data_IF_241910066939
#
_entry.id   IF_241910066939
#
_cell.length_a   1.000
_cell.length_b   1.000
_cell.length_c   1.000
_cell.angle_alpha   90.00
_cell.angle_beta   90.00
_cell.angle_gamma   90.00
#
_symmetry.space_group_name_H-M   'P 1'
#
loop_
_entity.id
_entity.type
_entity.pdbx_description
1 polymer ?
#
# COMPACT_ATOMS: atom_id res chain seq x y z
N UNK A 1 35.03 -2.79 4.47
CA UNK A 1 35.07 -1.84 3.13
C UNK A 1 34.33 -0.32 3.20
N UNK A 2 34.55 0.47 3.29
CA UNK A 2 34.20 1.73 3.18
C UNK A 2 33.94 1.84 1.19
N UNK A 3 32.86 1.59 0.67
CA UNK A 3 32.75 1.78 -0.40
C UNK A 3 31.41 2.36 -1.38
N UNK A 4 30.87 3.27 -1.51
CA UNK A 4 30.03 3.94 -2.45
C UNK A 4 29.00 3.00 -2.62
N UNK A 5 27.51 3.05 -2.03
CA UNK A 5 26.49 3.13 -3.02
C UNK A 5 25.35 4.35 -2.63
N UNK A 6 25.68 5.51 -2.89
CA UNK A 6 25.04 6.20 -2.49
C UNK A 6 24.55 6.73 -4.29
N UNK A 7 23.12 7.04 -3.64
CA UNK A 7 21.85 7.68 -4.81
C UNK A 7 21.28 7.29 -6.04
N UNK A 8 20.84 5.54 -6.10
CA UNK A 8 19.70 4.72 -6.22
C UNK A 8 18.77 5.07 -5.31
N UNK A 9 17.98 5.93 -5.27
CA UNK A 9 16.36 5.75 -4.60
C UNK A 9 15.99 4.61 -5.04
N UNK A 10 16.07 3.61 -3.83
CA UNK A 10 14.95 2.21 -3.89
C UNK A 10 13.56 2.64 -4.96
N UNK A 11 12.88 2.09 -5.15
CA UNK A 11 11.84 2.08 -6.01
C UNK A 11 10.56 1.84 -4.44
N UNK A 12 9.99 3.28 -4.70
CA UNK A 12 8.52 3.00 -3.69
C UNK A 12 7.45 2.19 -3.89
N UNK A 13 7.29 1.57 -2.85
CA UNK A 13 6.64 0.30 -2.71
C UNK A 13 5.44 0.49 -2.18
N UNK A 14 4.11 0.52 -3.58
CA UNK A 14 2.53 0.65 -3.33
C UNK A 14 1.97 -0.71 -3.00
N UNK A 15 1.15 -0.64 -2.09
CA UNK A 15 0.48 -1.91 -1.81
C UNK A 15 -1.12 -2.05 -2.99
N UNK A 16 -0.88 -1.86 -3.19
CA UNK A 16 -1.79 -2.00 -4.44
C UNK A 16 -2.87 -2.94 -4.15
N UNK A 17 -4.21 -1.88 -3.49
CA UNK A 17 -5.61 -2.32 -3.02
C UNK A 17 -5.51 -2.64 -0.99
N UNK A 18 -4.20 -2.47 -0.63
CA UNK A 18 -3.67 -2.60 0.98
C UNK A 18 -2.70 -4.16 0.28
N UNK A 19 -2.40 -4.49 1.50
CA UNK A 19 -2.10 -6.52 1.45
C UNK A 19 -3.05 -7.36 1.59
N UNK A 20 -3.40 -7.98 0.11
CA UNK A 20 -4.02 -8.66 0.39
C UNK A 20 -4.10 -10.45 0.55
N UNK A 21 -4.45 -11.35 1.06
CA UNK A 21 -4.38 -13.03 0.95
C UNK A 21 -5.29 -13.35 2.18
N UNK A 22 -5.02 -14.97 1.43
CA UNK A 22 -6.07 -15.23 3.08
C UNK A 22 -7.66 -15.13 2.57
N UNK A 23 -7.93 -14.69 4.01
CA UNK A 23 -9.33 -13.81 4.37
C UNK A 23 -9.32 -12.49 4.30
N UNK A 24 -8.60 -11.83 3.76
CA UNK A 24 -8.11 -10.51 3.58
C UNK A 24 -8.74 -9.69 2.45
N UNK A 25 -9.85 -9.41 2.03
CA UNK A 25 -9.79 -8.52 0.75
C UNK A 25 -9.27 -7.65 0.35
N UNK A 26 -8.83 -7.46 -0.97
CA UNK A 26 -8.53 -5.97 -1.18
C UNK A 26 -9.35 -4.49 -0.90
N UNK A 27 -8.75 -3.76 -0.44
CA UNK A 27 -9.12 -2.28 -0.45
C UNK A 27 -10.57 -2.61 0.81
N UNK A 28 -9.78 -3.13 2.40
CA UNK A 28 -10.12 -2.72 3.46
C UNK A 28 -9.41 -2.50 4.19
N UNK A 29 -10.00 -2.14 5.10
CA UNK A 29 -8.94 -1.45 6.38
C UNK A 29 -7.78 -3.08 7.21
N UNK A 30 -8.65 -4.10 7.29
CA UNK A 30 -7.57 -5.13 7.19
C UNK A 30 -6.51 -5.05 6.19
N UNK A 31 -6.79 -4.64 4.89
CA UNK A 31 -5.70 -5.03 3.95
C UNK A 31 -4.58 -3.78 4.10
N UNK A 32 -5.07 -2.43 4.44
CA UNK A 32 -4.46 -1.22 4.57
C UNK A 32 -3.60 -1.35 5.84
N UNK A 33 -4.16 -2.26 6.85
CA UNK A 33 -3.08 -2.89 8.04
C UNK A 33 -2.48 -3.23 8.25
N UNK A 34 -2.20 -4.51 7.05
CA UNK A 34 -1.35 -5.59 6.98
C UNK A 34 -0.85 -4.88 6.52
N UNK A 35 -0.74 -3.64 4.88
CA UNK A 35 0.47 -3.21 3.98
C UNK A 35 1.31 -2.17 4.92
N UNK A 36 0.74 -1.32 6.29
CA UNK A 36 1.12 -0.51 7.04
C UNK A 36 2.42 -1.64 7.77
N UNK A 37 1.96 -2.33 8.25
CA UNK A 37 2.60 -3.41 9.53
C UNK A 37 3.65 -4.61 8.80
N UNK A 38 3.58 -4.31 7.41
CA UNK A 38 4.43 -4.77 6.36
C UNK A 38 5.89 -3.84 6.13
N UNK A 39 5.02 -2.37 6.40
CA UNK A 39 6.47 -1.35 5.82
C UNK A 39 6.24 -1.11 4.19
N UNK A 40 5.01 -1.15 3.78
CA UNK A 40 4.34 -0.73 2.51
C UNK A 40 4.92 0.81 2.07
N UNK A 41 5.76 1.62 1.19
CA UNK A 41 5.72 2.92 1.21
C UNK A 41 4.74 3.87 1.27
N UNK A 42 4.20 3.22 0.19
CA UNK A 42 2.78 3.64 -0.28
C UNK A 42 1.81 2.85 -0.22
N UNK A 43 0.40 3.43 0.63
CA UNK A 43 -1.06 2.64 0.19
C UNK A 43 -1.25 3.14 -0.45
N UNK A 44 -1.98 2.41 -1.62
CA UNK A 44 -3.29 2.47 -2.79
C UNK A 44 -4.50 1.49 -2.61
N UNK A 45 -5.32 2.65 -2.69
CA UNK A 45 -6.89 2.36 -2.69
C UNK A 45 -7.91 3.19 -3.91
N UNK A 46 -8.85 1.92 -4.53
CA UNK A 46 -9.85 2.78 -5.21
C UNK A 46 -10.69 3.65 -4.66
N UNK A 47 -11.20 4.54 -4.99
CA UNK A 47 -12.30 5.11 -4.63
C UNK A 47 -13.23 5.61 -5.53
N UNK A 48 -14.38 5.77 -5.43
CA UNK A 48 -15.42 5.34 -5.97
C UNK A 48 -16.75 6.09 -5.28
N UNK A 49 -17.46 7.06 -6.03
CA UNK A 49 -18.48 7.89 -5.22
C UNK A 49 -20.13 7.50 -5.26
N UNK A 50 -20.67 7.30 -4.12
CA UNK A 50 -22.11 6.73 -3.99
C UNK A 50 -22.74 7.96 -4.42
N UNK A 51 -24.09 7.11 -4.98
CA UNK A 51 -25.39 7.80 -5.66
C UNK A 51 -25.63 8.98 -4.81
N UNK A 52 -25.51 8.65 -3.56
CA UNK A 52 -25.93 9.55 -2.58
C UNK A 52 -24.54 10.52 -2.34
N UNK A 53 -23.51 11.05 -2.64
CA UNK A 53 -21.98 11.56 -2.76
C UNK A 53 -21.20 11.25 -2.36
N UNK A 54 -20.79 10.22 -1.39
CA UNK A 54 -20.26 9.79 -0.61
C UNK A 54 -19.12 8.88 -1.15
N UNK A 55 -17.81 8.83 -0.68
CA UNK A 55 -16.44 8.25 -1.24
C UNK A 55 -16.19 7.49 -0.29
#
# INVERSE_FOLDING_TARGET
MNGLVSSLRSPSIAAHRGSCGGNIPPNTIAACEAAIAQGADILEVDVARSSDGRF
#
